data_IF_843651816876
#
_entry.id   IF_843651816876
#
_cell.length_a   1.000
_cell.length_b   1.000
_cell.length_c   1.000
_cell.angle_alpha   90.00
_cell.angle_beta   90.00
_cell.angle_gamma   90.00
#
_symmetry.space_group_name_H-M   'P 1'
#
loop_
_entity.id
_entity.type
_entity.pdbx_description
1 polymer ?
#
# COMPACT_ATOMS: atom_id res chain seq x y z
N UNK A 1 -36.30 -38.17 33.26
CA UNK A 1 -37.30 -37.23 33.74
C UNK A 1 -36.65 -35.62 33.10
N UNK A 2 -35.18 -35.64 32.83
CA UNK A 2 -34.26 -34.31 32.64
C UNK A 2 -34.28 -33.88 31.15
N UNK A 3 -34.00 -35.50 30.70
CA UNK A 3 -33.84 -35.25 29.22
C UNK A 3 -35.03 -34.70 28.21
N UNK A 4 -36.05 -35.58 28.79
CA UNK A 4 -37.93 -34.82 27.95
C UNK A 4 -38.10 -33.54 28.55
N UNK A 5 -37.41 -32.92 28.93
CA UNK A 5 -37.60 -31.15 29.71
C UNK A 5 -36.91 -30.18 28.77
N UNK A 6 -35.27 -31.26 28.60
CA UNK A 6 -34.72 -30.32 27.59
C UNK A 6 -34.92 -30.61 25.93
N UNK A 7 -35.66 -31.45 25.50
CA UNK A 7 -36.43 -31.58 24.64
C UNK A 7 -37.29 -30.62 23.72
N UNK A 8 -38.40 -30.40 25.27
CA UNK A 8 -39.53 -29.75 25.18
C UNK A 8 -39.05 -28.01 24.98
N UNK A 9 -37.86 -28.11 25.67
CA UNK A 9 -37.40 -26.35 25.86
C UNK A 9 -37.22 -26.43 24.27
N UNK A 10 -35.90 -26.69 23.94
CA UNK A 10 -36.00 -26.61 22.71
C UNK A 10 -36.92 -27.23 21.56
N UNK A 11 -37.87 -27.91 21.35
CA UNK A 11 -38.85 -27.53 20.58
C UNK A 11 -39.17 -26.28 20.85
N UNK A 12 -40.27 -25.51 21.96
CA UNK A 12 -40.60 -24.78 22.10
C UNK A 12 -40.28 -23.31 21.37
N UNK A 13 -38.63 -22.97 22.15
CA UNK A 13 -37.45 -22.17 21.09
C UNK A 13 -37.38 -22.38 19.70
N UNK A 14 -37.47 -23.07 19.01
CA UNK A 14 -37.57 -23.55 17.55
C UNK A 14 -39.03 -22.91 17.01
N UNK A 15 -40.06 -23.42 18.22
CA UNK A 15 -41.69 -22.86 17.37
C UNK A 15 -41.55 -21.12 17.55
N UNK A 16 -41.10 -20.75 18.86
CA UNK A 16 -40.66 -19.14 18.96
C UNK A 16 -39.92 -18.64 18.10
N UNK A 17 -38.45 -19.08 18.06
CA UNK A 17 -37.61 -18.72 16.78
C UNK A 17 -38.49 -18.72 15.34
N UNK A 18 -38.99 -19.48 14.90
CA UNK A 18 -40.09 -19.54 13.50
C UNK A 18 -41.46 -18.54 13.76
N UNK A 19 -41.91 -18.22 14.65
CA UNK A 19 -42.93 -17.20 15.14
C UNK A 19 -42.45 -15.74 14.95
N UNK A 20 -40.82 -15.41 15.51
CA UNK A 20 -40.97 -14.48 15.75
C UNK A 20 -40.08 -14.13 13.87
N UNK A 21 -39.04 -14.93 13.19
CA UNK A 21 -38.00 -14.78 12.29
C UNK A 21 -38.08 -15.74 11.58
N UNK A 22 -38.91 -14.84 10.50
CA UNK A 22 -38.20 -16.07 8.80
C UNK A 22 -38.70 -15.18 7.78
N UNK A 23 -39.80 -14.19 8.08
CA UNK A 23 -40.18 -13.57 6.78
C UNK A 23 -40.87 -11.61 6.84
N UNK A 24 -40.20 -11.17 8.71
CA UNK A 24 -40.48 -9.97 8.52
C UNK A 24 -39.83 -8.72 8.11
N UNK A 25 -40.91 -7.55 7.48
CA UNK A 25 -40.24 -6.59 6.21
C UNK A 25 -39.46 -6.28 6.90
N UNK A 26 -39.73 -5.89 8.49
CA UNK A 26 -38.38 -5.10 9.88
C UNK A 26 -36.82 -6.09 9.79
N UNK A 27 -36.96 -7.33 9.65
CA UNK A 27 -35.75 -8.21 9.66
C UNK A 27 -34.81 -7.84 8.51
N UNK A 28 -35.69 -7.83 7.51
CA UNK A 28 -34.69 -7.39 5.85
C UNK A 28 -34.53 -6.37 6.13
N UNK A 29 -34.89 -5.13 6.32
CA UNK A 29 -34.77 -3.74 6.44
C UNK A 29 -33.43 -3.52 7.38
N UNK A 30 -33.59 -4.22 8.95
CA UNK A 30 -32.17 -4.15 9.48
C UNK A 30 -31.26 -4.39 8.81
N UNK A 31 -31.23 -6.34 8.43
CA UNK A 31 -30.24 -6.43 7.27
C UNK A 31 -29.43 -5.81 6.29
N UNK A 32 -30.33 -5.22 5.80
CA UNK A 32 -29.85 -4.24 4.83
C UNK A 32 -29.55 -3.35 5.47
N UNK A 33 -30.20 -2.57 6.52
CA UNK A 33 -29.18 -1.39 7.08
C UNK A 33 -28.20 -1.66 7.53
N UNK A 34 -27.71 -2.68 8.45
CA UNK A 34 -26.91 -3.44 8.68
C UNK A 34 -25.71 -3.76 8.29
N UNK A 35 -25.77 -4.38 6.82
CA UNK A 35 -25.01 -4.65 5.75
C UNK A 35 -24.38 -3.32 5.27
N UNK A 36 -25.68 -2.29 4.89
CA UNK A 36 -24.86 -1.25 3.86
C UNK A 36 -24.22 -0.15 4.33
N UNK A 37 -24.38 -0.17 6.10
CA UNK A 37 -23.76 0.90 7.09
C UNK A 37 -22.34 -0.11 7.00
N UNK A 38 -22.21 -1.73 7.45
CA UNK A 38 -20.93 -2.38 7.19
C UNK A 38 -19.64 -2.16 6.37
N UNK A 39 -20.65 -1.88 4.92
CA UNK A 39 -20.12 -2.01 3.81
C UNK A 39 -19.30 -0.67 3.43
N UNK A 40 -20.41 0.25 4.27
CA UNK A 40 -19.85 2.41 3.74
C UNK A 40 -18.19 1.90 4.83
N UNK A 41 -18.68 1.50 6.12
CA UNK A 41 -17.31 1.77 7.47
C UNK A 41 -16.32 1.04 7.06
N UNK A 42 -16.31 -0.46 5.96
CA UNK A 42 -15.21 -1.21 5.53
C UNK A 42 -14.91 -0.86 4.28
N UNK A 43 -15.26 0.19 3.31
CA UNK A 43 -14.85 0.99 2.34
C UNK A 43 -13.89 2.07 2.37
N UNK A 44 -14.16 2.72 3.58
CA UNK A 44 -12.85 4.05 3.68
C UNK A 44 -11.53 3.49 4.17
N UNK A 45 -11.66 2.27 4.87
CA UNK A 45 -10.07 2.04 5.62
C UNK A 45 -9.68 1.18 4.11
N UNK A 46 -10.10 0.27 3.37
CA UNK A 46 -10.14 -0.63 2.31
C UNK A 46 -9.86 0.76 1.41
N UNK A 47 -9.90 1.76 0.98
CA UNK A 47 -9.42 2.24 0.05
C UNK A 47 -8.39 3.36 0.08
N UNK A 48 -8.07 3.65 1.67
CA UNK A 48 -7.09 4.27 2.04
C UNK A 48 -5.55 2.65 1.91
N UNK A 49 -5.98 1.66 2.57
CA UNK A 49 -4.96 1.02 2.08
C UNK A 49 -4.50 0.88 0.71
N UNK A 50 -5.32 0.53 -0.35
CA UNK A 50 -5.11 0.79 -1.77
C UNK A 50 -4.09 1.60 -2.22
N UNK A 51 -4.67 3.40 -1.32
CA UNK A 51 -4.01 4.25 -2.00
C UNK A 51 -2.20 4.86 -1.45
N UNK A 52 -2.21 3.84 0.04
CA UNK A 52 -1.34 3.33 0.87
C UNK A 52 0.09 2.88 -0.10
N UNK A 53 -0.49 1.44 -0.99
CA UNK A 53 0.25 0.60 -1.78
C UNK A 53 0.35 1.17 -2.49
N UNK A 54 -0.49 1.97 -3.81
CA UNK A 54 -0.87 2.36 -4.69
C UNK A 54 0.75 3.71 -4.69
N UNK A 55 2.16 3.57 -4.71
CA UNK A 55 3.20 4.14 -4.91
C UNK A 55 2.97 4.46 -6.14
N UNK A 56 2.93 6.04 -6.69
CA UNK A 56 3.02 6.76 -7.44
C UNK A 56 4.69 6.09 -8.65
N UNK A 57 4.61 6.27 -10.07
CA UNK A 57 6.00 5.86 -10.38
C UNK A 57 6.81 7.65 -10.46
N UNK A 58 7.34 7.64 -8.82
CA UNK A 58 8.01 9.04 -9.00
C UNK A 58 9.84 8.52 -9.21
N UNK A 59 10.36 9.93 -9.94
CA UNK A 59 11.82 9.98 -10.14
C UNK A 59 12.09 10.77 -9.24
N UNK A 60 13.39 10.62 -8.48
CA UNK A 60 14.34 11.66 -7.68
C UNK A 60 15.09 12.47 -8.93
N UNK A 61 14.29 14.03 -7.77
CA UNK A 61 15.02 15.20 -8.69
C UNK A 61 16.49 15.54 -8.36
N UNK A 62 17.24 14.98 -9.04
CA UNK A 62 18.70 15.76 -8.68
C UNK A 62 18.95 16.80 -9.21
N UNK A 63 19.42 17.57 -7.91
CA UNK A 63 20.00 18.96 -7.98
C UNK A 63 21.36 19.25 -8.99
N UNK A 64 21.66 20.00 -9.87
CA UNK A 64 22.82 20.73 -10.41
C UNK A 64 22.61 20.51 -12.25
N UNK A 65 20.60 20.21 -12.16
CA UNK A 65 21.08 20.36 -13.86
C UNK A 65 21.17 22.06 -14.45
N UNK A 66 21.19 22.87 -13.59
CA UNK A 66 21.04 24.01 -14.03
C UNK A 66 22.55 24.50 -14.47
N UNK A 67 23.56 24.01 -13.96
CA UNK A 67 25.07 24.36 -14.62
C UNK A 67 25.56 23.45 -15.33
N UNK A 68 24.49 22.64 -16.47
CA UNK A 68 24.66 21.99 -17.47
C UNK A 68 23.58 21.81 -18.57
N UNK A 69 24.16 22.02 -19.84
CA UNK A 69 23.52 21.69 -21.05
C UNK A 69 23.07 20.60 -21.68
N UNK A 70 22.43 20.16 -20.69
CA UNK A 70 21.64 18.76 -20.86
C UNK A 70 19.81 19.09 -20.90
N UNK A 71 19.16 18.31 -21.33
CA UNK A 71 18.34 17.69 -21.43
C UNK A 71 17.34 17.02 -20.43
N UNK A 72 16.38 17.30 -19.81
CA UNK A 72 15.95 16.09 -18.81
C UNK A 72 16.08 14.85 -18.91
N UNK A 73 15.81 14.52 -19.98
CA UNK A 73 15.94 12.76 -20.39
C UNK A 73 18.08 12.40 -20.32
N UNK A 74 18.29 13.23 -21.09
CA UNK A 74 19.58 12.82 -20.90
C UNK A 74 20.52 12.92 -19.10
N UNK A 75 19.78 13.57 -18.70
CA UNK A 75 20.36 14.21 -17.26
C UNK A 75 19.74 12.92 -16.46
N UNK A 76 18.45 12.48 -16.81
CA UNK A 76 18.01 11.49 -16.02
C UNK A 76 19.01 10.15 -16.34
N UNK A 77 18.91 9.82 -17.58
CA UNK A 77 20.16 8.37 -17.78
C UNK A 77 21.34 8.29 -17.25
N UNK A 78 22.51 9.55 -17.24
CA UNK A 78 23.95 9.73 -16.50
C UNK A 78 23.43 9.69 -14.82
N UNK A 79 22.36 10.28 -14.61
CA UNK A 79 22.38 10.33 -12.92
C UNK A 79 21.42 9.11 -11.67
N UNK A 80 20.41 8.53 -12.73
CA UNK A 80 19.97 7.63 -11.82
C UNK A 80 20.36 6.06 -12.43
N UNK A 81 20.46 5.34 -11.88
CA UNK A 81 21.00 3.91 -12.08
C UNK A 81 19.45 2.95 -12.19
N UNK A 82 19.40 1.84 -13.58
CA UNK A 82 18.70 1.45 -14.22
C UNK A 82 18.47 0.28 -12.96
N UNK A 83 17.43 -0.25 -12.10
CA UNK A 83 17.56 -1.31 -11.66
C UNK A 83 16.17 -2.15 -11.70
N UNK A 84 16.69 -3.89 -11.63
CA UNK A 84 15.28 -4.22 -11.98
C UNK A 84 14.27 -4.55 -11.04
N UNK A 85 13.00 -4.59 -11.03
CA UNK A 85 12.15 -4.16 -10.76
C UNK A 85 11.40 -5.55 -10.25
N UNK A 86 10.70 -5.63 -9.72
CA UNK A 86 9.97 -6.95 -8.97
C UNK A 86 9.39 -8.00 -10.05
N UNK A 87 9.09 -7.01 -10.78
CA UNK A 87 8.20 -7.41 -12.22
C UNK A 87 9.39 -7.63 -12.98
N UNK A 88 10.55 -7.55 -12.99
CA UNK A 88 11.63 -7.93 -13.99
C UNK A 88 12.09 -6.79 -14.90
N UNK A 89 11.14 -5.64 -15.14
CA UNK A 89 11.40 -4.74 -15.96
C UNK A 89 12.60 -3.82 -15.54
N UNK A 90 13.54 -3.46 -16.47
CA UNK A 90 14.25 -2.29 -16.10
C UNK A 90 14.04 -0.97 -15.98
N UNK A 91 13.69 -0.31 -14.92
CA UNK A 91 12.91 0.77 -14.93
C UNK A 91 14.14 1.91 -14.07
N UNK A 92 14.20 3.15 -14.28
CA UNK A 92 15.15 3.71 -13.52
C UNK A 92 14.77 4.15 -11.88
N UNK A 93 16.14 4.00 -10.78
CA UNK A 93 15.47 3.97 -9.91
C UNK A 93 14.93 4.80 -8.95
N UNK A 94 14.07 4.68 -8.05
CA UNK A 94 13.08 6.02 -7.45
C UNK A 94 13.91 6.92 -6.53
N UNK A 95 14.85 5.68 -5.51
CA UNK A 95 15.88 6.43 -4.42
C UNK A 95 17.35 6.42 -4.56
N UNK A 96 17.92 5.78 -5.74
CA UNK A 96 19.15 5.84 -5.78
C UNK A 96 19.87 6.75 -6.59
N UNK A 97 20.98 7.33 -6.36
CA UNK A 97 21.63 8.29 -7.70
C UNK A 97 23.11 7.78 -7.38
N UNK A 98 24.02 8.56 -8.71
CA UNK A 98 24.99 8.19 -8.31
C UNK A 98 25.67 9.53 -8.15
N UNK A 99 26.78 9.24 -7.25
CA UNK A 99 28.43 9.33 -6.66
C UNK A 99 29.03 10.54 -7.39
N UNK A 100 28.76 12.20 -7.64
CA UNK A 100 29.58 12.52 -8.46
C UNK A 100 30.62 13.35 -7.40
N UNK A 101 31.55 13.46 -8.71
CA UNK A 101 32.86 14.18 -7.24
C UNK A 101 32.61 15.30 -7.20
N UNK A 102 32.15 15.91 -7.87
CA UNK A 102 31.93 17.66 -7.74
C UNK A 102 30.75 18.03 -6.47
N UNK A 103 29.95 17.03 -5.50
CA UNK A 103 29.28 17.46 -4.19
C UNK A 103 29.48 16.12 -3.20
N UNK A 104 30.55 15.81 -3.19
CA UNK A 104 31.17 14.81 -2.39
C UNK A 104 31.49 15.49 -0.92
N UNK A 105 31.16 16.76 -0.74
CA UNK A 105 31.08 17.25 0.65
C UNK A 105 30.10 17.70 1.53
N UNK A 106 28.85 16.85 0.82
CA UNK A 106 27.65 16.74 1.82
C UNK A 106 27.28 15.58 2.74
N UNK A 107 28.10 14.32 1.92
CA UNK A 107 27.72 13.26 2.63
C UNK A 107 28.98 12.41 3.39
N UNK A 108 29.50 12.67 4.16
CA UNK A 108 30.06 12.32 5.02
C UNK A 108 29.20 11.62 6.54
N UNK A 109 28.69 10.26 5.59
CA UNK A 109 28.08 9.17 6.66
C UNK A 109 28.01 8.00 5.70
N UNK A 110 29.53 7.39 5.82
CA UNK A 110 28.80 5.58 5.83
C UNK A 110 29.02 5.15 4.37
N UNK A 111 29.81 5.04 4.15
CA UNK A 111 29.66 3.54 2.17
C UNK A 111 30.50 2.81 2.48
N UNK A 112 30.21 1.70 2.54
CA UNK A 112 30.54 -0.07 1.69
C UNK A 112 30.85 0.03 0.60
N UNK A 113 31.51 -1.28 -0.17
CA UNK A 113 31.79 -0.96 -1.57
C UNK A 113 31.30 -2.26 -2.11
N UNK A 114 31.09 -1.98 -3.34
CA UNK A 114 31.51 -2.77 -4.82
C UNK A 114 30.70 -2.57 -6.09
N UNK A 115 31.89 -2.45 -6.97
CA UNK A 115 31.68 -2.60 -8.40
C UNK A 115 30.86 -1.98 -9.42
N UNK A 116 31.85 -1.25 -9.98
CA UNK A 116 31.66 0.02 -10.90
C UNK A 116 31.39 1.63 -10.77
N UNK A 117 32.64 1.95 -9.83
CA UNK A 117 32.75 3.15 -9.84
C UNK A 117 32.24 4.00 -9.72
N UNK A 118 31.09 4.47 -9.50
CA UNK A 118 29.97 4.94 -9.53
C UNK A 118 29.29 4.22 -8.03
N UNK A 119 29.18 5.18 -6.58
CA UNK A 119 28.84 4.77 -5.69
C UNK A 119 27.37 5.29 -5.39
N UNK A 120 26.70 4.49 -5.03
CA UNK A 120 25.52 4.55 -5.19
C UNK A 120 24.61 5.05 -4.07
N UNK A 121 24.25 6.35 -3.83
CA UNK A 121 23.62 7.31 -2.70
C UNK A 121 22.47 6.84 -2.44
N UNK A 122 21.33 6.38 -1.69
CA UNK A 122 20.07 6.40 -1.09
C UNK A 122 19.90 8.24 -0.72
N UNK A 123 18.98 8.79 -1.78
CA UNK A 123 18.86 10.19 -1.14
C UNK A 123 16.89 9.64 -0.22
N UNK A 124 17.87 10.11 0.52
CA UNK A 124 16.44 10.18 2.16
C UNK A 124 15.33 11.02 2.07
N UNK A 125 14.60 10.48 1.51
CA UNK A 125 13.46 11.42 1.94
C UNK A 125 13.38 11.92 2.78
N UNK A 126 13.67 13.18 3.13
CA UNK A 126 13.22 14.40 4.18
C UNK A 126 11.82 14.13 4.05
#
# INVERSE_FOLDING_TARGET
>A
MKEDQEETDDMMFEQIMNKIGSRGKFQKRFNYLFNMFFVMLASMPYYNFVLAMAVPDHWCHVPGRNGTNYTLDQWKEITLPREKDTAGLLSFSKCKMYVGKDWADVTSSGLTPTDHGLQKHDVTSK
#
